data_IF_190565692075
#
_entry.id   IF_190565692075
#
_cell.length_a   1.000
_cell.length_b   1.000
_cell.length_c   1.000
_cell.angle_alpha   90.00
_cell.angle_beta   90.00
_cell.angle_gamma   90.00
#
_symmetry.space_group_name_H-M   'P 1'
#
loop_
_entity.id
_entity.type
_entity.pdbx_description
1 polymer ?
#
# COMPACT_ATOMS: atom_id res chain seq x y z
N UNK A 1 6.44 -26.96 18.13
CA UNK A 1 6.47 -26.68 16.72
C UNK A 1 7.56 -26.27 16.49
N UNK A 2 8.42 -26.77 15.52
CA UNK A 2 10.19 -25.97 15.84
C UNK A 2 10.04 -25.14 14.53
N UNK A 3 10.05 -24.00 15.11
CA UNK A 3 9.89 -22.51 14.33
C UNK A 3 10.99 -22.60 13.34
N UNK A 4 12.81 -23.27 13.61
CA UNK A 4 13.71 -23.24 13.09
C UNK A 4 13.68 -24.03 12.64
N UNK A 5 13.08 -25.62 12.15
CA UNK A 5 12.61 -25.74 10.99
C UNK A 5 11.80 -25.64 9.84
N UNK A 6 10.86 -25.12 10.15
CA UNK A 6 10.00 -24.22 9.70
C UNK A 6 10.27 -23.47 9.12
N UNK A 7 11.14 -22.61 9.15
CA UNK A 7 12.32 -21.36 9.09
C UNK A 7 12.91 -21.73 7.94
N UNK A 8 13.53 -22.84 7.97
CA UNK A 8 14.65 -23.41 7.00
C UNK A 8 13.88 -24.09 5.56
N UNK A 9 12.89 -24.54 6.19
CA UNK A 9 12.16 -25.62 5.15
C UNK A 9 11.76 -24.79 4.12
N UNK A 10 10.93 -23.34 4.98
CA UNK A 10 10.61 -22.14 3.90
C UNK A 10 11.50 -21.19 3.30
N UNK A 11 12.20 -21.72 3.09
CA UNK A 11 14.25 -20.46 2.99
C UNK A 11 14.24 -21.57 1.60
N UNK A 12 14.35 -22.72 1.78
CA UNK A 12 14.79 -24.05 0.72
C UNK A 12 14.06 -23.61 -0.34
N UNK A 13 12.54 -23.61 -0.07
CA UNK A 13 11.38 -24.07 -0.84
C UNK A 13 11.49 -23.24 -1.57
N UNK A 14 11.61 -21.70 -0.69
CA UNK A 14 11.73 -20.30 -1.68
C UNK A 14 12.63 -20.36 -2.65
N UNK A 15 13.82 -20.74 -2.56
CA UNK A 15 15.07 -21.06 -3.05
C UNK A 15 14.94 -21.83 -4.53
N UNK A 16 14.18 -22.64 -4.01
CA UNK A 16 14.07 -23.38 -5.47
C UNK A 16 12.62 -22.76 -6.60
N UNK A 17 12.07 -22.45 -5.52
CA UNK A 17 11.12 -21.82 -6.54
C UNK A 17 11.05 -20.53 -7.55
N UNK A 18 12.34 -19.89 -7.05
CA UNK A 18 13.17 -18.48 -7.85
C UNK A 18 13.71 -19.45 -8.61
N UNK A 19 14.80 -20.78 -8.64
CA UNK A 19 15.54 -21.17 -9.17
C UNK A 19 14.28 -21.67 -10.42
N UNK A 20 13.76 -22.94 -9.80
CA UNK A 20 12.88 -23.47 -10.82
C UNK A 20 10.95 -22.65 -10.83
N UNK A 21 10.43 -21.26 -11.88
CA UNK A 21 9.81 -20.72 -11.65
C UNK A 21 8.25 -21.92 -11.92
N UNK A 22 8.34 -22.78 -12.33
CA UNK A 22 7.84 -24.02 -12.73
C UNK A 22 6.76 -24.51 -11.72
N UNK A 23 7.69 -24.76 -10.85
CA UNK A 23 7.02 -25.19 -9.54
C UNK A 23 6.44 -24.35 -8.71
N UNK A 24 6.20 -23.30 -9.27
CA UNK A 24 5.17 -22.45 -8.40
C UNK A 24 4.16 -21.77 -9.36
N UNK A 25 3.87 -22.13 -10.23
CA UNK A 25 2.49 -21.71 -10.95
C UNK A 25 1.52 -20.59 -10.22
N UNK A 26 1.69 -19.53 -11.00
CA UNK A 26 0.71 -18.77 -10.09
C UNK A 26 -1.07 -19.13 -9.87
N UNK A 27 -1.33 -19.12 -8.69
CA UNK A 27 -2.82 -19.36 -8.55
C UNK A 27 -3.33 -18.56 -9.27
N UNK A 28 -4.71 -19.81 -9.74
CA UNK A 28 -5.55 -18.74 -11.03
C UNK A 28 -6.27 -17.59 -9.93
N UNK A 29 -6.72 -16.68 -10.11
CA UNK A 29 -7.88 -15.51 -9.82
C UNK A 29 -8.81 -15.80 -9.18
N UNK A 30 -8.67 -15.45 -7.92
CA UNK A 30 -10.42 -15.96 -7.37
C UNK A 30 -11.29 -15.40 -7.94
N UNK A 31 -12.65 -16.53 -8.23
CA UNK A 31 -13.69 -15.56 -8.77
C UNK A 31 -13.99 -14.26 -7.96
N UNK A 32 -14.38 -13.58 -8.69
CA UNK A 32 -14.73 -11.72 -8.24
C UNK A 32 -13.82 -10.88 -8.18
N UNK A 33 -12.08 -11.45 -8.19
CA UNK A 33 -11.35 -10.72 -8.42
C UNK A 33 -11.40 -10.33 -9.85
N UNK A 34 -10.62 -8.68 -10.09
CA UNK A 34 -10.78 -7.94 -10.79
C UNK A 34 -9.15 -7.49 -11.26
N UNK A 35 -9.08 -7.56 -12.07
CA UNK A 35 -7.25 -7.15 -12.47
C UNK A 35 -7.78 -5.69 -13.01
N UNK A 36 -6.75 -4.95 -12.21
CA UNK A 36 -6.83 -3.18 -12.74
C UNK A 36 -5.44 -2.86 -13.71
N UNK A 37 -4.78 -3.55 -13.83
CA UNK A 37 -3.22 -3.29 -14.90
C UNK A 37 -1.98 -3.64 -13.86
N UNK A 38 -1.16 -3.39 -14.46
CA UNK A 38 0.26 -3.17 -13.93
C UNK A 38 0.51 -4.36 -12.78
N UNK A 39 -0.33 -5.72 -12.32
CA UNK A 39 0.00 -6.88 -12.07
C UNK A 39 -1.03 -6.15 -10.21
N UNK A 40 -1.64 -5.21 -10.46
CA UNK A 40 -2.64 -4.66 -9.54
C UNK A 40 -3.84 -5.88 -9.50
N UNK A 41 -4.43 -6.16 -8.78
CA UNK A 41 -5.74 -6.74 -8.69
C UNK A 41 -6.98 -6.56 -7.68
N UNK A 42 -8.01 -5.89 -7.77
CA UNK A 42 -8.98 -5.86 -6.73
C UNK A 42 -9.23 -7.38 -6.18
N UNK A 43 -9.91 -7.85 -5.05
CA UNK A 43 -10.08 -9.31 -4.72
C UNK A 43 -11.24 -9.09 -3.56
N UNK A 44 -11.66 -10.11 -3.48
CA UNK A 44 -13.19 -10.69 -3.08
C UNK A 44 -13.42 -10.15 -1.75
N UNK A 45 -14.60 -9.34 -1.34
CA UNK A 45 -14.84 -8.80 -0.24
C UNK A 45 -15.23 -7.56 -0.65
N UNK A 46 -15.91 -6.89 -1.61
CA UNK A 46 -16.59 -5.72 -2.12
C UNK A 46 -18.31 -5.72 -1.28
N UNK A 47 -18.70 -4.35 -1.53
CA UNK A 47 -20.03 -3.94 -1.76
C UNK A 47 -20.82 -4.52 -2.74
N UNK A 48 -21.79 -5.38 -2.15
CA UNK A 48 -22.78 -6.11 -3.18
C UNK A 48 -23.16 -4.51 -4.40
N UNK A 49 -24.43 -3.53 -3.27
CA UNK A 49 -24.63 -2.58 -3.66
C UNK A 49 -24.28 -1.06 -3.62
N UNK A 50 -23.89 -0.15 -4.17
CA UNK A 50 -23.65 1.20 -4.32
C UNK A 50 -23.85 1.59 -2.41
N UNK A 51 -23.30 1.80 -2.16
CA UNK A 51 -23.57 2.91 -0.49
C UNK A 51 -23.19 4.36 -0.57
N UNK A 52 -24.08 4.59 0.44
CA UNK A 52 -24.33 6.50 0.16
C UNK A 52 -22.76 6.47 1.26
N UNK A 53 -22.15 7.22 1.13
CA UNK A 53 -20.81 7.70 1.89
C UNK A 53 -21.68 9.00 3.59
N UNK A 54 -21.45 8.10 3.88
CA UNK A 54 -22.15 9.17 5.10
C UNK A 54 -21.05 10.32 6.22
N UNK A 55 -20.09 9.53 5.71
CA UNK A 55 -18.91 10.64 6.86
C UNK A 55 -18.40 11.67 6.37
N UNK A 56 -18.44 12.98 6.88
CA UNK A 56 -18.48 14.37 6.58
C UNK A 56 -17.31 14.55 5.77
N UNK A 57 -15.80 13.30 6.85
CA UNK A 57 -14.69 13.90 6.08
C UNK A 57 -14.67 13.36 4.81
N UNK A 58 -14.84 12.31 4.58
CA UNK A 58 -14.42 11.43 3.26
C UNK A 58 -15.92 12.01 2.11
N UNK A 59 -16.68 12.25 2.63
CA UNK A 59 -17.54 13.06 1.90
C UNK A 59 -16.45 14.81 1.02
N UNK A 60 -15.72 15.34 1.96
CA UNK A 60 -14.98 16.63 1.87
C UNK A 60 -13.76 15.97 1.38
N UNK A 61 -13.06 15.02 1.03
CA UNK A 61 -11.69 14.16 0.70
C UNK A 61 -12.41 14.10 -1.02
N UNK A 62 -13.13 13.20 -1.44
CA UNK A 62 -13.73 13.34 -2.43
C UNK A 62 -14.17 14.26 -3.00
N UNK A 63 -15.29 14.96 -2.43
CA UNK A 63 -15.16 16.60 -3.17
C UNK A 63 -13.88 17.44 -3.53
N UNK A 64 -13.15 17.67 -2.45
CA UNK A 64 -11.88 18.14 -3.45
C UNK A 64 -10.83 17.74 -4.28
N UNK A 65 -10.90 16.11 -3.83
CA UNK A 65 -10.26 15.01 -5.28
C UNK A 65 -10.68 15.43 -6.86
N UNK A 66 -12.40 15.50 -6.75
CA UNK A 66 -13.43 15.32 -7.83
C UNK A 66 -13.15 16.77 -8.45
N UNK A 67 -13.31 18.06 -7.53
CA UNK A 67 -12.73 19.47 -7.94
C UNK A 67 -11.89 19.61 -8.74
N UNK A 68 -10.64 18.86 -8.41
CA UNK A 68 -9.10 18.94 -9.28
C UNK A 68 -9.54 17.84 -10.34
N UNK A 69 -9.57 16.87 -10.53
CA UNK A 69 -9.61 15.73 -11.64
C UNK A 69 -10.69 15.74 -12.47
N UNK A 70 -11.81 16.39 -12.37
CA UNK A 70 -12.78 16.12 -13.05
C UNK A 70 -14.45 15.87 -12.13
N UNK A 71 -15.49 15.49 -12.91
CA UNK A 71 -16.91 14.90 -12.57
C UNK A 71 -16.69 13.80 -12.37
N UNK A 72 -17.02 12.90 -11.56
CA UNK A 72 -17.59 11.46 -11.91
C UNK A 72 -18.69 11.10 -12.27
N UNK A 73 -18.50 10.19 -12.86
CA UNK A 73 -19.67 9.91 -13.51
C UNK A 73 -20.74 9.56 -12.96
N UNK A 74 -20.72 8.73 -11.59
CA UNK A 74 -21.90 8.36 -11.09
C UNK A 74 -22.19 9.11 -9.60
N UNK A 75 -22.19 10.32 -9.23
CA UNK A 75 -22.66 10.95 -8.63
C UNK A 75 -23.64 11.44 -8.83
N UNK A 76 -24.72 12.08 -7.80
CA UNK A 76 -25.69 12.54 -8.33
C UNK A 76 -26.32 13.64 -6.72
N UNK A 77 -26.66 14.66 -7.51
CA UNK A 77 -27.53 15.99 -6.44
C UNK A 77 -25.86 15.91 -5.41
N UNK A 78 -24.79 15.87 -5.25
CA UNK A 78 -23.66 16.28 -4.64
C UNK A 78 -23.77 15.14 -3.03
N UNK A 79 -24.41 13.34 -3.56
CA UNK A 79 -24.06 12.38 -2.77
C UNK A 79 -23.41 11.67 -3.36
N UNK A 80 -22.22 11.39 -2.71
CA UNK A 80 -21.69 10.15 -3.23
C UNK A 80 -21.95 9.07 -2.76
N UNK A 81 -22.11 8.23 -3.81
CA UNK A 81 -22.71 6.46 -3.27
C UNK A 81 -21.39 5.96 -4.20
N UNK A 82 -21.10 5.04 -3.75
CA UNK A 82 -19.89 3.88 -4.43
C UNK A 82 -20.06 2.49 -3.76
N UNK A 83 -19.33 1.46 -4.53
CA UNK A 83 -19.09 0.30 -4.23
C UNK A 83 -17.68 0.19 -3.59
N UNK A 84 -17.95 0.08 -2.14
CA UNK A 84 -16.69 -0.17 -1.52
C UNK A 84 -15.57 -1.43 -1.84
N UNK A 85 -14.52 -1.68 -2.03
CA UNK A 85 -14.00 -3.31 -2.09
C UNK A 85 -13.04 -3.08 -0.90
N UNK A 86 -12.66 -4.04 -0.41
CA UNK A 86 -11.92 -4.38 0.59
C UNK A 86 -10.58 -4.62 0.95
N UNK A 87 -9.72 -4.58 -0.34
CA UNK A 87 -8.63 -5.54 -0.83
C UNK A 87 -8.19 -5.55 -1.96
N UNK A 88 -6.76 -5.33 -2.21
CA UNK A 88 -5.78 -4.70 -3.33
C UNK A 88 -4.48 -5.51 -3.11
N UNK A 89 -4.48 -6.45 -4.25
CA UNK A 89 -3.05 -7.44 -4.66
C UNK A 89 -2.67 -6.17 -5.06
N UNK A 90 -1.09 -6.29 -4.80
CA UNK A 90 -0.47 -5.69 -5.20
C UNK A 90 0.98 -6.32 -6.28
N UNK A 91 1.42 -5.49 -6.88
CA UNK A 91 2.65 -6.47 -8.28
C UNK A 91 3.55 -7.76 -7.19
N UNK A 92 4.06 -7.22 -6.17
CA UNK A 92 4.76 -7.95 -4.95
C UNK A 92 3.95 -9.10 -4.71
N UNK A 93 2.77 -9.33 -4.82
CA UNK A 93 2.41 -10.44 -4.15
C UNK A 93 1.51 -9.81 -2.73
N UNK A 94 1.58 -8.95 -2.10
CA UNK A 94 0.92 -8.77 -0.80
C UNK A 94 -0.27 -7.67 -1.17
N UNK A 95 -0.78 -8.35 -0.23
CA UNK A 95 -2.61 -8.27 0.08
C UNK A 95 -2.45 -7.07 0.55
N UNK A 96 -2.79 -5.50 0.63
CA UNK A 96 -3.20 -4.58 0.68
C UNK A 96 -4.60 -4.55 1.33
N UNK A 97 -5.28 -4.76 2.61
CA UNK A 97 -6.44 -4.94 3.30
C UNK A 97 -7.09 -3.51 3.50
N UNK A 98 -8.39 -3.40 3.94
CA UNK A 98 -8.79 -1.77 4.20
C UNK A 98 -8.93 -2.06 5.70
N UNK A 99 -9.37 -0.84 6.60
CA UNK A 99 -9.84 -0.71 8.19
C UNK A 99 -11.60 -0.87 7.52
N UNK A 100 -12.18 -0.79 6.83
CA UNK A 100 -13.88 -1.18 6.91
C UNK A 100 -13.64 -2.92 6.85
N UNK A 101 -13.02 -4.03 6.42
CA UNK A 101 -13.06 -5.01 6.72
C UNK A 101 -12.31 -5.69 7.80
N UNK A 102 -11.52 -5.49 7.80
CA UNK A 102 -10.29 -5.52 8.97
C UNK A 102 -10.92 -5.27 10.91
N UNK A 103 -11.28 -4.43 10.97
CA UNK A 103 -12.64 -3.56 11.82
C UNK A 103 -13.27 -4.65 11.98
N UNK A 104 -14.17 -4.38 11.37
CA UNK A 104 -15.53 -5.52 11.25
C UNK A 104 -15.47 -6.78 11.83
N UNK A 105 -14.41 -7.36 11.09
CA UNK A 105 -13.56 -9.06 11.46
C UNK A 105 -13.14 -9.22 13.22
N UNK A 106 -12.66 -7.94 13.14
CA UNK A 106 -11.85 -8.16 14.44
C UNK A 106 -10.08 -8.67 14.68
N UNK A 107 -9.48 -8.92 13.08
CA UNK A 107 -8.44 -9.11 12.65
C UNK A 107 -7.44 -8.42 13.53
N UNK A 108 -6.42 -9.30 13.97
CA UNK A 108 -5.24 -8.80 14.92
C UNK A 108 -4.18 -8.67 13.63
N UNK A 109 -4.02 -9.05 12.53
CA UNK A 109 -3.58 -9.10 11.31
C UNK A 109 -3.44 -7.81 10.77
N UNK A 110 -3.09 -6.64 10.96
CA UNK A 110 -3.10 -5.16 10.22
C UNK A 110 -2.67 -5.67 8.86
N UNK A 111 -2.91 -5.05 7.69
CA UNK A 111 -2.69 -5.16 6.47
C UNK A 111 -3.07 -4.18 5.56
N UNK A 112 -3.50 -3.02 6.31
CA UNK A 112 -4.44 -1.95 6.22
C UNK A 112 -3.64 -0.60 5.52
N UNK A 113 -2.13 -0.52 6.08
CA UNK A 113 -1.60 0.56 6.41
C UNK A 113 -0.48 0.23 5.37
N UNK A 114 -0.55 1.57 4.59
CA UNK A 114 0.49 0.82 2.85
C UNK A 114 1.44 2.54 3.04
N UNK A 115 2.30 2.54 2.29
CA UNK A 115 3.28 3.31 1.25
C UNK A 115 2.75 3.45 0.03
N UNK A 116 2.79 4.68 -0.50
CA UNK A 116 2.48 5.28 -1.41
C UNK A 116 3.27 6.35 -2.00
N UNK A 117 3.13 6.41 -3.54
CA UNK A 117 3.77 7.67 -4.23
C UNK A 117 2.55 8.62 -5.02
N UNK A 118 3.22 10.14 -4.10
CA UNK A 118 2.39 11.45 -4.78
C UNK A 118 3.35 12.28 -4.53
N UNK A 119 3.09 12.94 -5.80
CA UNK A 119 3.45 14.14 -5.97
C UNK A 119 5.53 14.11 -6.02
N UNK A 120 5.79 12.56 -6.54
CA UNK A 120 7.15 12.36 -6.39
C UNK A 120 7.63 12.39 -5.18
N UNK A 121 7.00 12.16 -4.01
CA UNK A 121 7.61 11.81 -2.60
C UNK A 121 6.74 10.58 -1.96
N UNK A 122 7.12 10.01 -1.10
CA UNK A 122 6.99 8.80 -0.59
C UNK A 122 6.18 9.57 0.75
N UNK A 123 4.74 8.52 0.91
CA UNK A 123 3.57 9.01 1.45
C UNK A 123 3.19 7.17 2.39
N UNK A 124 2.53 7.58 3.41
CA UNK A 124 2.34 5.99 4.60
C UNK A 124 0.55 6.51 5.09
N UNK A 125 -0.79 5.47 5.01
CA UNK A 125 -1.44 6.13 5.40
C UNK A 125 -2.46 4.41 5.57
N UNK A 126 -3.38 4.62 6.32
CA UNK A 126 -4.10 3.33 6.56
C UNK A 126 -4.93 3.87 5.36
N UNK A 127 -5.62 2.70 4.95
CA UNK A 127 -6.63 2.29 3.44
C UNK A 127 -7.84 2.27 4.33
N UNK A 128 -8.69 3.13 4.29
CA UNK A 128 -10.48 2.69 4.81
C UNK A 128 -11.08 2.09 3.56
N UNK A 129 -10.94 2.51 2.60
CA UNK A 129 -11.56 1.29 1.20
C UNK A 129 -11.06 1.48 0.05
N UNK A 130 -11.39 0.68 -0.92
CA UNK A 130 -10.80 1.05 -2.27
C UNK A 130 -12.32 1.25 -3.06
N UNK A 131 -12.28 1.82 -4.13
CA UNK A 131 -13.58 2.08 -4.90
C UNK A 131 -13.11 2.44 -6.39
N UNK A 132 -13.99 2.15 -7.28
CA UNK A 132 -13.74 2.10 -9.09
C UNK A 132 -14.83 3.56 -9.41
N UNK A 133 -14.47 4.21 -10.20
CA UNK A 133 -15.46 5.60 -10.39
C UNK A 133 -14.99 5.78 -12.00
N UNK A 134 -15.64 6.41 -12.89
CA UNK A 134 -15.51 6.85 -14.56
C UNK A 134 -15.35 8.53 -14.22
N UNK A 135 -14.11 8.96 -14.35
CA UNK A 135 -14.26 10.80 -14.72
C UNK A 135 -14.39 10.94 -16.53
N UNK A 136 -15.21 11.68 -16.15
CA UNK A 136 -15.76 12.12 -17.38
C UNK A 136 -14.90 12.97 -18.69
N UNK A 137 -13.24 13.21 -17.83
CA UNK A 137 -12.42 13.68 -19.07
C UNK A 137 -11.32 13.00 -18.87
N UNK A 138 -11.09 11.52 -18.13
CA UNK A 138 -10.10 10.72 -18.93
C UNK A 138 -9.66 9.96 -19.41
N UNK A 139 -9.34 10.72 -20.71
CA UNK A 139 -9.42 9.51 -21.88
C UNK A 139 -8.34 8.39 -21.96
N UNK A 140 -7.90 8.14 -21.30
CA UNK A 140 -6.68 6.68 -20.85
C UNK A 140 -6.98 6.05 -20.32
N UNK A 141 -7.79 6.05 -18.99
CA UNK A 141 -8.91 4.86 -18.27
C UNK A 141 -9.65 5.23 -18.13
N UNK A 142 -10.83 4.69 -18.67
CA UNK A 142 -12.02 5.01 -18.65
C UNK A 142 -13.16 4.56 -17.55
N UNK A 143 -12.48 3.76 -16.79
CA UNK A 143 -12.82 3.90 -14.97
C UNK A 143 -11.63 3.25 -14.65
N UNK A 144 -11.60 4.76 -13.50
CA UNK A 144 -10.18 4.54 -12.79
C UNK A 144 -10.31 3.79 -11.57
N UNK A 145 -9.29 2.87 -10.82
CA UNK A 145 -9.60 2.34 -9.39
C UNK A 145 -8.76 3.53 -8.39
N UNK A 146 -9.71 3.80 -6.90
CA UNK A 146 -9.44 4.46 -6.35
C UNK A 146 -8.98 3.80 -4.87
N UNK A 147 -8.16 4.74 -3.72
CA UNK A 147 -8.29 4.37 -2.15
C UNK A 147 -8.32 5.54 -1.75
N UNK A 148 -9.68 5.12 -0.77
CA UNK A 148 -9.74 6.49 0.49
C UNK A 148 -9.07 6.11 1.55
N UNK A 149 -8.07 6.84 1.83
CA UNK A 149 -6.79 6.97 2.71
C UNK A 149 -6.62 7.94 3.80
N UNK A 150 -6.71 7.35 5.46
CA UNK A 150 -5.93 8.49 6.20
C UNK A 150 -4.35 8.62 6.53
N UNK A 151 -3.85 9.64 5.45
CA UNK A 151 -2.54 10.15 5.47
C UNK A 151 -1.92 10.10 7.20
N UNK A 152 -0.53 9.54 7.29
CA UNK A 152 -0.21 9.84 8.35
C UNK A 152 0.94 10.83 8.18
N UNK A 153 1.02 11.60 9.76
CA UNK A 153 1.98 12.75 9.68
C UNK A 153 2.98 12.44 9.26
N UNK A 154 3.59 13.82 9.33
CA UNK A 154 5.31 13.40 8.75
C UNK A 154 6.14 13.09 9.67
N UNK A 155 6.92 12.34 9.66
CA UNK A 155 8.28 11.82 10.50
C UNK A 155 8.68 12.78 11.28
N UNK A 156 9.24 12.29 12.11
CA UNK A 156 9.90 13.10 13.54
C UNK A 156 11.44 13.38 12.60
N UNK A 157 11.77 14.38 12.44
CA UNK A 157 13.06 14.65 11.54
C UNK A 157 14.39 14.56 12.20
N UNK A 158 14.03 14.80 13.80
CA UNK A 158 14.88 14.37 14.75
C UNK A 158 15.46 13.40 15.04
N UNK A 159 14.24 12.53 15.35
CA UNK A 159 14.62 10.97 15.12
C UNK A 159 15.13 10.28 14.18
N UNK A 160 14.53 10.45 12.94
CA UNK A 160 14.77 10.14 11.69
C UNK A 160 16.45 10.54 11.74
N UNK A 161 16.97 11.79 11.58
CA UNK A 161 18.51 12.12 11.62
C UNK A 161 19.01 11.45 12.04
N UNK A 162 19.31 11.14 13.82
CA UNK A 162 19.73 10.57 14.88
C UNK A 162 20.08 8.85 14.28
N UNK A 163 18.82 8.28 13.64
CA UNK A 163 18.43 7.28 13.08
C UNK A 163 18.76 6.62 12.05
N UNK A 164 20.03 7.33 11.41
CA UNK A 164 20.22 7.66 9.87
C UNK A 164 19.23 7.34 9.17
N UNK A 165 18.22 7.80 9.13
CA UNK A 165 17.12 7.27 8.37
C UNK A 165 15.97 5.83 8.35
N UNK A 166 16.26 5.18 9.81
CA UNK A 166 16.28 4.10 9.75
C UNK A 166 14.79 4.04 10.80
N UNK A 167 14.64 4.89 11.36
CA UNK A 167 13.08 4.94 12.36
C UNK A 167 12.59 6.60 12.48
N UNK A 168 11.29 5.63 11.32
CA UNK A 168 10.77 6.65 11.47
C UNK A 168 9.50 6.57 11.94
N UNK A 169 8.89 7.52 12.80
CA UNK A 169 7.55 7.73 13.97
C UNK A 169 6.81 8.38 13.63
N UNK A 170 5.66 8.15 12.83
CA UNK A 170 4.48 8.47 12.48
C UNK A 170 3.69 8.99 13.39
N UNK A 171 2.65 10.03 13.85
CA UNK A 171 1.59 10.04 14.28
C UNK A 171 0.08 9.82 13.76
N UNK A 172 -0.39 9.17 14.36
CA UNK A 172 -2.10 8.74 13.43
C UNK A 172 -3.03 9.65 13.98
N UNK A 173 -3.30 10.47 12.59
CA UNK A 173 -4.45 11.84 12.71
C UNK A 173 -5.99 11.21 12.51
N UNK A 174 -6.11 9.75 12.30
CA UNK A 174 -7.41 9.60 12.34
C UNK A 174 -7.69 9.90 11.36
N UNK A 175 -9.27 10.51 10.76
CA UNK A 175 -9.62 11.24 9.55
C UNK A 175 -9.44 12.48 9.71
N UNK A 176 -8.34 13.08 10.30
CA UNK A 176 -7.97 14.55 10.01
C UNK A 176 -6.95 14.86 8.67
N UNK A 177 -7.01 14.00 7.95
CA UNK A 177 -5.70 13.90 6.88
C UNK A 177 -6.55 12.74 5.47
N UNK A 178 -7.49 12.90 5.39
CA UNK A 178 -8.34 11.96 4.54
C UNK A 178 -7.54 11.99 2.98
N UNK A 179 -7.33 11.49 1.85
CA UNK A 179 -6.87 11.67 0.61
C UNK A 179 -7.56 10.58 -0.03
N UNK A 180 -8.03 10.71 -1.46
CA UNK A 180 -8.23 10.14 -2.44
C UNK A 180 -6.73 9.92 -3.48
N UNK A 181 -6.68 8.39 -3.43
CA UNK A 181 -4.91 8.52 -4.59
C UNK A 181 -5.35 7.53 -5.41
N UNK A 182 -4.96 6.92 -6.40
CA UNK A 182 -4.99 6.17 -7.37
C UNK A 182 -4.21 4.73 -6.75
N UNK A 183 -5.07 3.77 -6.88
CA UNK A 183 -4.78 2.00 -6.29
C UNK A 183 -3.49 1.80 -6.70
N UNK A 184 -2.75 2.06 -7.57
CA UNK A 184 -1.91 1.42 -8.62
C UNK A 184 -0.57 3.02 -7.94
N UNK A 185 -0.75 3.94 -7.23
CA UNK A 185 -0.27 4.44 -6.23
C UNK A 185 0.72 3.47 -4.94
N UNK A 186 0.06 2.76 -4.63
CA UNK A 186 0.21 2.04 -3.74
C UNK A 186 1.95 0.77 -4.03
N UNK A 187 2.49 0.77 -3.41
CA UNK A 187 4.18 0.04 -3.63
C UNK A 187 4.07 -0.92 -2.72
N UNK A 188 3.67 -0.69 -1.27
CA UNK A 188 3.69 -2.15 -0.35
C UNK A 188 2.98 -1.49 0.68
N UNK A 189 2.60 -3.15 1.28
CA UNK A 189 2.00 -3.32 3.10
C UNK A 189 3.21 -2.94 3.98
N UNK A 190 2.91 -1.56 4.96
CA UNK A 190 3.81 -1.65 6.03
C UNK A 190 2.96 -2.02 6.98
N UNK A 191 3.90 -2.33 8.11
CA UNK A 191 3.68 -2.34 9.60
C UNK A 191 3.73 -1.33 10.33
N UNK A 192 2.77 -1.11 11.27
CA UNK A 192 2.70 0.18 12.34
C UNK A 192 2.37 -0.68 13.55
N UNK A 193 4.11 -0.25 14.44
CA UNK A 193 4.03 -0.63 15.83
C UNK A 193 3.79 0.67 16.59
N UNK A 194 3.47 0.53 17.94
CA UNK A 194 3.11 1.60 19.00
C UNK A 194 4.83 2.17 19.73
N UNK A 195 4.49 3.54 19.67
CA UNK A 195 5.87 4.07 19.94
C UNK A 195 5.98 3.58 21.35
N UNK A 196 7.03 2.85 21.38
CA UNK A 196 7.47 2.86 23.08
C UNK A 196 8.10 3.49 23.87
N UNK A 197 7.77 4.24 24.55
CA UNK A 197 8.55 5.13 25.57
C UNK A 197 9.30 4.27 26.68
N UNK A 198 10.61 4.90 27.12
CA UNK A 198 11.65 4.13 28.07
C UNK A 198 10.48 4.46 29.60
N UNK A 199 11.01 3.88 30.60
CA UNK A 199 10.19 4.07 31.68
C UNK A 199 10.58 5.92 32.28
N UNK A 200 12.12 6.14 31.87
CA UNK A 200 11.75 7.33 32.41
C UNK A 200 11.52 8.17 31.52
N UNK A 201 10.88 8.04 30.25
CA UNK A 201 10.47 9.23 29.47
C UNK A 201 8.92 8.80 30.06
N UNK A 202 7.97 8.02 30.00
CA UNK A 202 7.35 7.78 30.70
C UNK A 202 6.70 8.94 31.72
N UNK A 203 7.18 9.08 32.65
CA UNK A 203 7.98 10.18 34.28
C UNK A 203 7.49 11.46 33.56
N UNK A 204 7.61 11.81 32.29
CA UNK A 204 7.38 13.39 31.75
C UNK A 204 6.25 13.43 31.09
N UNK A 205 5.36 14.57 31.73
CA UNK A 205 3.56 14.23 30.93
C UNK A 205 3.76 15.05 29.30
N UNK A 206 5.12 15.85 29.22
CA UNK A 206 4.99 16.49 27.95
C UNK A 206 5.96 15.61 26.84
N UNK A 207 6.33 14.51 27.39
CA UNK A 207 7.03 13.37 26.08
C UNK A 207 6.00 11.99 25.73
N UNK A 208 5.49 11.87 26.95
CA UNK A 208 3.85 11.30 26.49
C UNK A 208 2.72 11.67 25.96
N UNK A 209 2.37 13.35 25.88
CA UNK A 209 1.62 14.34 25.16
C UNK A 209 1.63 14.02 24.01
N UNK A 210 3.48 14.16 23.59
CA UNK A 210 4.29 14.50 22.53
C UNK A 210 4.19 13.42 21.50
N UNK A 211 4.37 12.10 21.90
CA UNK A 211 4.14 10.73 21.50
C UNK A 211 2.94 10.12 21.59
N UNK A 212 2.19 10.48 21.91
CA UNK A 212 0.62 10.24 22.16
C UNK A 212 0.09 9.68 20.69
N UNK A 213 -0.32 8.52 20.27
CA UNK A 213 -0.47 8.17 19.01
C UNK A 213 0.61 8.01 18.51
N UNK A 214 2.27 7.91 18.46
CA UNK A 214 2.78 7.64 17.85
C UNK A 214 3.28 5.99 17.39
N UNK A 215 3.48 5.91 16.06
CA UNK A 215 3.85 4.68 15.70
C UNK A 215 5.09 4.94 14.97
N UNK A 216 5.76 3.52 14.92
CA UNK A 216 6.83 3.26 14.15
C UNK A 216 6.81 2.50 12.50
N UNK A 217 7.20 2.99 11.92
CA UNK A 217 6.78 2.19 9.85
C UNK A 217 7.85 1.54 10.40
N UNK A 218 7.59 0.00 10.34
CA UNK A 218 8.01 -1.03 10.01
C UNK A 218 7.97 -2.04 8.61
N UNK A 219 8.78 -1.02 7.55
CA UNK A 219 8.62 -1.61 6.17
C UNK A 219 9.35 -2.91 5.70
N UNK A 220 8.68 -4.02 4.91
CA UNK A 220 9.31 -5.40 4.62
C UNK A 220 9.09 -6.45 6.10
N UNK A 221 7.97 -6.15 6.68
CA UNK A 221 7.91 -6.71 8.39
C UNK A 221 7.90 -8.59 7.29
N UNK A 222 7.58 -8.82 6.22
CA UNK A 222 7.95 -10.34 5.86
C UNK A 222 8.32 -10.18 4.51
N UNK A 223 9.69 -10.23 4.21
CA UNK A 223 10.10 -10.16 2.98
C UNK A 223 10.25 -11.56 2.26
N UNK A 224 9.66 -11.78 1.51
CA UNK A 224 10.39 -12.40 0.59
C UNK A 224 10.82 -12.02 -0.94
N UNK A 225 12.30 -12.14 -0.68
CA UNK A 225 13.22 -11.51 -1.66
C UNK A 225 12.78 -11.87 -3.17
N UNK A 226 12.29 -11.03 -3.92
CA UNK A 226 12.10 -11.37 -5.53
C UNK A 226 13.22 -10.60 -5.98
N UNK A 227 14.36 -11.04 -6.17
CA UNK A 227 15.35 -10.42 -7.03
C UNK A 227 15.02 -9.53 -8.35
N UNK A 228 15.21 -8.71 -8.55
CA UNK A 228 15.36 -7.93 -10.05
C UNK A 228 16.30 -8.60 -10.77
N UNK A 229 16.51 -9.64 -11.14
CA UNK A 229 17.76 -9.60 -11.67
C UNK A 229 17.29 -9.32 -13.64
N UNK A 230 18.36 -7.76 -13.26
CA UNK A 230 18.75 -7.03 -14.88
C UNK A 230 20.21 -8.36 -15.02
N UNK A 231 19.39 -9.27 -16.32
CA UNK A 231 20.48 -9.86 -17.01
C UNK A 231 21.43 -8.67 -17.88
N UNK A 232 22.42 -9.15 -17.07
CA UNK A 232 23.82 -8.36 -17.63
C UNK A 232 24.29 -9.51 -19.39
N UNK A 233 23.70 -9.15 -20.30
CA UNK A 233 23.59 -9.70 -21.67
C UNK A 233 23.71 -8.70 -22.67
N UNK A 234 24.82 -8.19 -22.99
CA UNK A 234 24.86 -7.28 -24.45
C UNK A 234 26.15 -6.88 -24.42
N UNK A 235 27.74 -7.16 -24.72
CA UNK A 235 28.62 -5.96 -24.91
C UNK A 235 28.76 -6.61 -26.01
N UNK A 236 28.53 -6.69 -27.27
CA UNK A 236 30.16 -5.88 -28.57
C UNK A 236 30.54 -6.91 -29.00
N UNK A 237 30.13 -8.02 -30.12
CA UNK A 237 31.24 -7.98 -31.09
C UNK A 237 31.67 -6.91 -31.97
N UNK A 238 32.49 -6.21 -32.05
CA UNK A 238 33.47 -6.14 -33.35
C UNK A 238 34.24 -5.64 -33.03
N UNK A 239 34.87 -6.63 -34.04
CA UNK A 239 36.14 -6.68 -35.59
C UNK A 239 37.63 -5.43 -34.88
N UNK A 240 38.35 -6.77 -35.19
CA UNK A 240 39.71 -6.94 -35.20
C UNK A 240 39.92 -7.16 -36.64
N UNK A 241 39.74 -6.25 -38.00
CA UNK A 241 40.67 -6.72 -38.74
C UNK A 241 41.94 -5.57 -38.87
N UNK A 242 43.23 -6.39 -39.29
CA UNK A 242 43.98 -5.79 -39.72
C UNK A 242 45.13 -6.75 -40.60
N UNK A 243 44.85 -6.46 -42.17
CA UNK A 243 45.99 -7.14 -42.96
C UNK A 243 47.45 -6.06 -43.62
N UNK A 244 47.88 -5.97 -43.98
CA UNK A 244 49.10 -5.15 -44.46
C UNK A 244 49.93 -4.13 -43.55
N UNK A 245 51.14 -4.32 -43.46
CA UNK A 245 52.43 -4.76 -43.92
C UNK A 245 53.40 -5.08 -43.43
#
# INVERSE_FOLDING_TARGET
>A
MNLCQRGLLRAQTNALKVIVPELDPEPPLTRGAQPIGDGYVLLTAHDEEERLVRDVMQINALINFFTQHGKPERISDGKFSLERWARLCLPNGQIARCAWKEIENGLTRNSRNVKFRDDGSTHFGEVLYYFQTKIVNEEKEPLGTYAMVSVYGKADANLLSKSSHTLRIIHYKGSEDLRIIKAKSITSVVALFPFILSDDEKKNPNICAQYLQSFFVGEKPFLDFTTNTTDPSQEDIEEAGASAE
#
